data_IF_326330870156
#
_entry.id   IF_326330870156
#
_cell.length_a   1.000
_cell.length_b   1.000
_cell.length_c   1.000
_cell.angle_alpha   90.00
_cell.angle_beta   90.00
_cell.angle_gamma   90.00
#
_symmetry.space_group_name_H-M   'P 1'
#
loop_
_entity.id
_entity.type
_entity.pdbx_description
1 polymer ?
#
# COMPACT_ATOMS: atom_id res chain seq x y z
N UNK A 1 -18.37 6.59 -2.47
CA UNK A 1 -18.08 5.57 -1.72
C UNK A 1 -18.58 5.99 -0.44
N UNK A 2 -19.50 5.32 0.43
CA UNK A 2 -20.08 4.94 1.86
C UNK A 2 -18.53 4.57 2.93
N UNK A 3 -18.94 4.54 4.27
CA UNK A 3 -18.06 4.29 5.30
C UNK A 3 -17.03 2.53 4.91
N UNK A 4 -18.12 2.61 5.17
CA UNK A 4 -18.12 0.70 4.95
C UNK A 4 -17.28 0.05 3.26
N UNK A 5 -17.71 0.72 2.72
CA UNK A 5 -16.95 0.42 0.89
C UNK A 5 -15.55 1.24 1.24
N UNK A 6 -15.16 2.01 1.85
CA UNK A 6 -14.06 2.35 2.19
C UNK A 6 -12.98 1.26 3.48
N UNK A 7 -13.78 1.31 4.15
CA UNK A 7 -13.03 0.10 5.37
C UNK A 7 -12.86 -1.13 4.71
N UNK A 8 -13.71 -1.84 3.70
CA UNK A 8 -13.61 -2.98 3.07
C UNK A 8 -12.41 -2.50 2.01
N UNK A 9 -12.05 -1.57 1.33
CA UNK A 9 -11.18 -1.00 -0.13
C UNK A 9 -9.57 -1.13 1.15
N UNK A 10 -9.88 -0.39 2.15
CA UNK A 10 -8.26 -0.21 2.87
C UNK A 10 -8.14 -1.58 3.50
N UNK A 11 -8.71 -2.23 3.51
CA UNK A 11 -8.33 -3.66 4.12
C UNK A 11 -8.01 -4.40 3.13
N UNK A 12 -8.64 -4.57 1.80
CA UNK A 12 -8.21 -5.26 0.97
C UNK A 12 -6.53 -4.77 0.34
N UNK A 13 -6.64 -3.29 0.28
CA UNK A 13 -5.35 -2.56 0.06
C UNK A 13 -4.48 -3.13 0.78
N UNK A 14 -4.34 -3.15 1.67
CA UNK A 14 -3.12 -3.66 3.03
C UNK A 14 -2.66 -5.05 3.08
N UNK A 15 -3.74 -6.56 2.58
CA UNK A 15 -3.79 -7.41 1.91
C UNK A 15 -2.67 -7.64 0.70
N UNK A 16 -3.19 -6.73 -0.16
CA UNK A 16 -2.71 -6.53 -1.43
C UNK A 16 -1.25 -5.95 -1.66
N UNK A 17 -0.95 -5.34 -0.42
CA UNK A 17 0.62 -4.63 -0.03
C UNK A 17 1.09 -5.78 0.47
N UNK A 18 0.53 -6.64 1.76
CA UNK A 18 1.57 -7.54 2.07
C UNK A 18 2.03 -8.67 1.54
N UNK A 19 1.11 -9.10 0.44
CA UNK A 19 0.96 -9.73 -0.97
C UNK A 19 1.90 -9.66 -2.01
N UNK A 20 2.31 -8.02 -2.14
CA UNK A 20 3.21 -8.05 -3.36
C UNK A 20 4.44 -7.96 -2.52
N UNK A 21 4.76 -7.48 -0.87
CA UNK A 21 5.89 -7.26 -0.40
C UNK A 21 6.03 -8.89 -0.55
N UNK A 22 5.73 -10.14 0.12
CA UNK A 22 5.87 -11.10 0.17
C UNK A 22 6.38 -11.78 -1.33
N UNK A 23 5.75 -11.48 -2.51
CA UNK A 23 5.82 -11.72 -4.26
C UNK A 23 7.08 -11.47 -4.37
N UNK A 24 7.96 -10.09 -4.12
CA UNK A 24 8.64 -9.34 -4.67
C UNK A 24 9.73 -9.64 -3.63
N UNK A 25 9.78 -10.55 -2.85
CA UNK A 25 10.56 -10.11 -1.44
C UNK A 25 11.45 -8.95 -0.87
N UNK A 26 10.69 -8.28 -0.87
CA UNK A 26 10.87 -6.58 -0.56
C UNK A 26 10.08 -5.64 0.08
N UNK A 27 10.14 -4.78 0.92
CA UNK A 27 8.97 -4.57 1.72
C UNK A 27 9.02 -2.92 0.99
N UNK A 28 7.65 -2.87 0.90
CA UNK A 28 7.37 -1.45 0.84
C UNK A 28 7.11 -0.53 1.63
N UNK A 29 7.56 0.87 1.49
CA UNK A 29 7.59 2.29 2.29
C UNK A 29 6.44 2.50 2.39
N UNK A 30 6.27 2.29 3.84
CA UNK A 30 4.54 2.84 4.56
C UNK A 30 4.99 4.18 5.46
N UNK A 31 5.90 5.00 5.23
CA UNK A 31 6.23 5.75 6.41
C UNK A 31 5.07 7.08 6.82
N UNK A 32 4.55 6.94 5.51
CA UNK A 32 3.16 8.42 5.91
C UNK A 32 1.91 7.84 6.05
N UNK A 33 1.43 6.32 5.88
CA UNK A 33 0.82 4.82 5.94
C UNK A 33 1.12 4.93 7.70
N UNK A 34 1.93 4.47 8.07
CA UNK A 34 2.21 4.41 9.72
C UNK A 34 2.28 5.77 10.11
N UNK A 35 2.20 6.89 9.99
CA UNK A 35 2.08 8.15 10.54
C UNK A 35 0.71 8.03 10.91
N UNK A 36 -0.65 7.65 10.00
CA UNK A 36 -1.95 7.91 9.83
C UNK A 36 -2.62 7.22 11.39
N UNK A 37 -1.77 6.45 11.64
CA UNK A 37 -2.34 5.16 12.62
C UNK A 37 -3.64 5.05 12.46
N UNK A 38 -3.76 4.61 11.06
CA UNK A 38 -5.35 4.03 11.03
C UNK A 38 -4.95 2.78 10.49
N UNK A 39 -5.88 1.97 11.19
CA UNK A 39 -5.61 0.45 10.63
C UNK A 39 -7.11 -0.04 9.69
N UNK A 40 -7.32 -0.95 8.93
CA UNK A 40 -8.60 -1.39 8.80
C UNK A 40 -9.51 -1.77 9.70
N UNK A 41 -8.78 -2.16 11.05
CA UNK A 41 -9.95 -2.97 11.78
C UNK A 41 -9.83 -1.37 12.66
N UNK A 42 -9.75 -0.18 12.57
CA UNK A 42 -9.56 0.91 13.36
C UNK A 42 -10.92 1.52 12.83
N UNK A 43 -11.99 0.89 12.87
CA UNK A 43 -13.61 1.16 12.40
C UNK A 43 -14.07 2.20 13.35
N UNK A 44 -13.41 2.88 14.21
CA UNK A 44 -14.18 4.24 14.73
C UNK A 44 -13.25 5.62 14.19
N UNK A 45 -12.96 5.15 13.42
CA UNK A 45 -12.41 6.53 12.98
C UNK A 45 -13.03 7.08 11.76
N UNK A 46 -12.73 8.29 11.11
CA UNK A 46 -13.58 8.59 10.22
C UNK A 46 -13.88 8.17 8.97
N UNK A 47 -14.58 8.49 8.04
CA UNK A 47 -14.34 8.25 6.99
C UNK A 47 -13.10 8.97 6.03
N UNK A 48 -12.94 10.14 6.44
CA UNK A 48 -11.95 10.66 5.96
C UNK A 48 -10.67 9.96 5.74
N UNK A 49 -10.27 9.38 7.47
CA UNK A 49 -8.96 8.78 8.30
C UNK A 49 -8.33 7.57 7.32
N UNK A 50 -9.94 6.55 6.87
CA UNK A 50 -9.68 5.57 6.15
C UNK A 50 -9.52 5.96 4.76
N UNK A 51 -10.28 7.23 4.53
CA UNK A 51 -9.53 7.89 2.63
C UNK A 51 -7.90 7.83 2.49
N UNK A 52 -7.76 8.80 3.46
CA UNK A 52 -6.41 9.31 3.61
C UNK A 52 -5.09 7.89 3.49
N UNK A 53 -5.34 7.13 4.61
CA UNK A 53 -4.84 5.60 4.76
C UNK A 53 -4.90 4.76 3.28
N UNK A 54 -5.74 5.02 2.88
CA UNK A 54 -5.91 4.26 1.57
C UNK A 54 -5.17 4.84 0.51
N UNK A 55 -5.19 6.21 0.29
CA UNK A 55 -3.96 6.79 -0.89
C UNK A 55 -2.45 6.52 0.02
N UNK A 56 -2.27 6.48 0.97
CA UNK A 56 -0.81 6.30 1.31
C UNK A 56 -0.80 4.94 1.56
N UNK A 57 -1.27 3.74 0.96
CA UNK A 57 -1.35 2.43 0.90
C UNK A 57 -0.96 2.20 -0.76
N UNK A 58 -2.05 3.09 -1.37
CA UNK A 58 -1.29 2.98 -3.16
C UNK A 58 -0.58 3.52 -3.13
N UNK A 59 -0.06 4.49 -3.06
CA UNK A 59 0.84 5.71 -3.57
C UNK A 59 2.28 4.91 -2.95
N UNK A 60 2.14 4.21 -1.98
CA UNK A 60 3.73 2.95 -1.49
C UNK A 60 4.01 1.76 -2.19
N UNK A 61 2.25 1.40 -2.27
CA UNK A 61 2.51 0.24 -3.33
C UNK A 61 3.29 0.42 -4.70
N UNK A 62 2.48 1.69 -5.57
CA UNK A 62 2.62 2.18 -6.99
C UNK A 62 3.96 2.30 -6.65
N UNK A 63 4.49 3.33 -6.32
CA UNK A 63 6.13 3.94 -5.97
C UNK A 63 6.98 2.56 -6.05
N UNK A 64 7.37 1.71 -5.20
CA UNK A 64 7.74 0.79 -4.87
C UNK A 64 8.05 -0.22 -6.63
N UNK A 65 6.43 -0.56 -7.23
CA UNK A 65 6.07 -0.66 -8.53
C UNK A 65 6.87 -0.19 -9.57
N UNK A 66 7.24 1.19 -9.61
CA UNK A 66 7.43 1.77 -10.34
C UNK A 66 9.18 1.45 -10.68
N UNK A 67 9.68 1.75 -9.18
CA UNK A 67 11.24 1.48 -8.85
C UNK A 67 11.91 0.02 -9.33
N UNK A 68 10.78 -0.89 -8.53
CA UNK A 68 11.07 -2.27 -9.78
C UNK A 68 11.29 -1.67 -11.31
N UNK A 69 9.94 -1.52 -11.94
CA UNK A 69 10.67 -1.47 -13.47
C UNK A 69 11.78 -0.80 -13.75
N UNK A 70 11.89 0.19 -12.76
CA UNK A 70 13.27 0.73 -13.31
C UNK A 70 14.19 0.42 -12.91
N UNK A 71 15.03 -1.07 -12.58
CA UNK A 71 15.83 -1.49 -12.42
C UNK A 71 16.27 -2.25 -13.59
N UNK A 72 17.34 -1.93 -14.46
CA UNK A 72 17.89 -2.02 -15.63
C UNK A 72 18.07 -3.95 -15.44
N UNK A 73 17.39 -5.21 -15.68
CA UNK A 73 17.96 -6.36 -15.73
C UNK A 73 19.15 -5.75 -16.89
N UNK A 74 20.48 -6.37 -16.14
CA UNK A 74 21.84 -6.09 -16.67
C UNK A 74 22.17 -7.19 -17.68
N UNK A 75 22.04 -6.75 -18.83
CA UNK A 75 21.90 -7.85 -20.05
C UNK A 75 23.67 -8.10 -19.83
N UNK A 76 23.98 -8.76 -18.77
CA UNK A 76 25.45 -9.50 -18.75
C UNK A 76 25.32 -10.92 -19.08
N UNK A 77 25.05 -10.90 -20.82
CA UNK A 77 25.01 -12.01 -21.97
C UNK A 77 26.55 -12.20 -21.96
N UNK A 78 27.39 -12.97 -21.84
CA UNK A 78 28.52 -13.53 -22.28
C UNK A 78 28.19 -13.83 -23.68
#
# INVERSE_FOLDING_TARGET
MKKQELIHLHGLLAEVCEHYEQMADRDVEHAEYTQLGVRPTSIHKSKTDHKAAVFALTDGITEEMEREAETPVSAAAD
#
